data_IF_974343260722
#
_entry.id   IF_974343260722
#
_cell.length_a   1.000
_cell.length_b   1.000
_cell.length_c   1.000
_cell.angle_alpha   90.00
_cell.angle_beta   90.00
_cell.angle_gamma   90.00
#
_symmetry.space_group_name_H-M   'P 1'
#
loop_
_entity.id
_entity.type
_entity.pdbx_description
1 polymer ?
#
# COMPACT_ATOMS: atom_id res chain seq x y z
N UNK A 1 12.41 -1.66 7.35
CA UNK A 1 12.55 -0.56 6.36
C UNK A 1 11.06 -0.92 5.85
N UNK A 2 10.70 0.28 5.49
CA UNK A 2 9.06 -0.35 5.31
C UNK A 2 9.61 0.06 3.43
N UNK A 3 9.49 -1.65 2.82
CA UNK A 3 9.52 -1.65 1.63
C UNK A 3 7.27 -2.51 2.06
N UNK A 4 6.70 -1.35 1.92
CA UNK A 4 4.87 -1.60 1.77
C UNK A 4 4.93 -1.78 0.18
N UNK A 5 5.89 -2.46 -0.52
CA UNK A 5 5.28 -2.95 -2.16
C UNK A 5 4.22 -4.22 -1.97
N UNK A 6 2.97 -3.41 -2.30
CA UNK A 6 1.52 -4.19 -2.39
C UNK A 6 1.71 -5.31 -2.69
N UNK A 7 1.26 -5.81 -1.50
CA UNK A 7 0.31 -6.89 -1.40
C UNK A 7 -1.14 -6.76 -1.20
N UNK A 8 -1.80 -6.70 -1.59
CA UNK A 8 -3.05 -7.26 -1.24
C UNK A 8 -3.76 -8.40 -2.27
N UNK A 9 -3.06 -9.14 -2.31
CA UNK A 9 -3.52 -10.37 -3.15
C UNK A 9 -4.72 -10.97 -2.60
N UNK A 10 -5.88 -10.85 -3.63
CA UNK A 10 -6.85 -11.47 -3.54
C UNK A 10 -8.20 -10.60 -4.37
N UNK A 11 -7.82 -9.38 -4.60
CA UNK A 11 -8.63 -8.49 -5.66
C UNK A 11 -7.95 -7.92 -6.51
N UNK A 12 -6.56 -7.06 -6.50
CA UNK A 12 -6.26 -6.54 -7.54
C UNK A 12 -5.29 -7.33 -8.95
N UNK A 13 -6.37 -7.13 -9.79
CA UNK A 13 -5.86 -8.27 -10.80
C UNK A 13 -5.59 -6.62 -11.95
N UNK A 14 -5.01 -6.12 -11.64
CA UNK A 14 -4.90 -5.12 -12.97
C UNK A 14 -3.60 -4.16 -12.61
N UNK A 15 -2.40 -4.81 -12.72
CA UNK A 15 -1.33 -4.20 -13.29
C UNK A 15 -0.20 -5.03 -13.64
N UNK A 16 -0.52 -6.16 -14.32
CA UNK A 16 0.26 -7.27 -14.28
C UNK A 16 0.52 -7.99 -15.39
N UNK A 17 -0.07 -6.92 -16.87
CA UNK A 17 -0.02 -7.89 -18.34
C UNK A 17 0.40 -6.79 -19.39
N UNK A 18 1.44 -6.33 -19.46
CA UNK A 18 2.20 -6.36 -20.76
C UNK A 18 3.51 -6.56 -21.07
N UNK A 19 3.55 -8.38 -21.30
CA UNK A 19 4.18 -8.92 -21.67
C UNK A 19 3.56 -9.68 -22.75
N UNK A 20 3.54 -9.71 -24.38
CA UNK A 20 3.98 -9.99 -25.25
C UNK A 20 4.62 -10.03 -26.20
N UNK A 21 5.70 -10.55 -26.59
CA UNK A 21 6.45 -10.59 -27.59
C UNK A 21 5.82 -11.30 -29.11
N UNK A 22 6.78 -10.62 -30.19
CA UNK A 22 7.39 -10.08 -30.72
C UNK A 22 6.94 -9.83 -32.60
N UNK A 23 7.00 -8.72 -32.98
CA UNK A 23 6.65 -8.46 -34.59
C UNK A 23 7.57 -7.40 -34.59
N UNK A 24 8.72 -6.80 -34.86
CA UNK A 24 9.62 -5.78 -35.74
C UNK A 24 9.59 -6.31 -37.25
N UNK A 25 9.74 -4.67 -37.58
CA UNK A 25 10.40 -4.57 -39.14
C UNK A 25 10.67 -2.90 -38.33
N UNK A 26 12.32 -2.64 -38.08
CA UNK A 26 12.57 -1.26 -38.16
C UNK A 26 12.55 -0.47 -39.09
N UNK A 27 12.44 0.66 -38.56
CA UNK A 27 12.18 1.87 -39.28
C UNK A 27 12.58 3.32 -38.29
N UNK A 28 13.69 3.65 -38.84
CA UNK A 28 14.50 4.71 -38.01
C UNK A 28 13.51 6.07 -38.68
N UNK A 29 12.96 6.66 -37.02
CA UNK A 29 13.40 8.15 -36.97
C UNK A 29 12.70 8.53 -35.54
N UNK A 30 13.87 9.33 -34.49
CA UNK A 30 13.47 9.66 -33.73
C UNK A 30 12.76 11.07 -33.50
N UNK A 31 11.80 10.47 -32.21
CA UNK A 31 10.42 12.01 -31.66
C UNK A 31 9.45 11.09 -31.76
N UNK A 32 8.76 10.71 -30.93
CA UNK A 32 7.22 10.15 -30.21
C UNK A 32 7.58 10.26 -28.49
N UNK A 33 6.79 11.16 -27.81
CA UNK A 33 6.26 11.08 -26.50
C UNK A 33 4.93 10.67 -26.60
N UNK A 34 3.92 10.04 -26.04
CA UNK A 34 3.17 10.35 -24.73
C UNK A 34 2.89 8.55 -24.40
N UNK A 35 3.28 8.27 -23.29
CA UNK A 35 2.37 7.05 -22.56
C UNK A 35 2.44 7.80 -20.90
N UNK A 36 1.35 7.77 -20.56
CA UNK A 36 0.69 9.09 -19.42
C UNK A 36 1.75 8.96 -17.87
N UNK A 37 1.95 10.22 -17.53
CA UNK A 37 2.33 10.59 -16.10
C UNK A 37 1.66 10.67 -15.15
N UNK A 38 1.37 9.54 -13.84
CA UNK A 38 0.87 10.24 -12.55
C UNK A 38 1.90 10.85 -12.20
N UNK A 39 1.61 12.24 -12.08
CA UNK A 39 2.51 13.39 -11.41
C UNK A 39 2.21 13.28 -9.73
N UNK A 40 3.06 13.36 -9.09
CA UNK A 40 3.55 14.96 -8.37
C UNK A 40 5.05 14.79 -7.86
N UNK A 41 5.46 15.57 -7.48
CA UNK A 41 5.41 17.28 -7.32
C UNK A 41 6.63 18.17 -7.84
N UNK A 42 6.18 19.51 -8.33
CA UNK A 42 6.73 20.52 -7.55
C UNK A 42 5.76 21.68 -6.92
N UNK A 43 5.80 21.29 -5.45
CA UNK A 43 5.64 22.22 -4.79
C UNK A 43 4.99 23.68 -5.13
N UNK A 44 3.48 24.17 -5.11
CA UNK A 44 3.09 25.80 -5.29
C UNK A 44 3.21 26.15 -5.91
N UNK A 45 3.19 26.23 -7.43
CA UNK A 45 3.37 27.25 -7.96
C UNK A 45 2.11 27.74 -9.14
N UNK A 46 1.27 26.77 -9.08
CA UNK A 46 0.18 26.82 -10.03
C UNK A 46 -1.08 26.58 -9.78
N UNK A 47 -1.30 26.67 -8.61
CA UNK A 47 -2.64 26.96 -7.57
C UNK A 47 -3.23 28.31 -8.27
N UNK A 48 -4.44 27.60 -9.20
CA UNK A 48 -5.29 28.51 -10.27
C UNK A 48 -5.16 28.17 -11.56
N UNK A 49 -5.83 27.25 -11.78
CA UNK A 49 -6.52 27.65 -12.96
C UNK A 49 -7.94 26.97 -12.81
N UNK A 50 -9.25 27.24 -14.11
CA UNK A 50 -10.72 26.91 -13.81
C UNK A 50 -10.70 25.76 -14.49
N UNK A 51 -11.70 24.80 -14.99
CA UNK A 51 -11.68 23.30 -15.61
C UNK A 51 -11.17 23.34 -16.72
N UNK A 52 -9.99 22.59 -17.37
CA UNK A 52 -9.58 22.15 -18.16
C UNK A 52 -9.70 20.98 -18.84
N UNK A 53 -11.07 21.61 -19.76
CA UNK A 53 -11.00 20.17 -21.45
C UNK A 53 -10.12 19.55 -21.96
N UNK A 54 -10.36 18.23 -22.21
CA UNK A 54 -9.57 17.61 -22.90
C UNK A 54 -8.78 17.54 -23.61
N UNK A 55 -9.29 18.52 -24.56
CA UNK A 55 -8.79 19.39 -25.90
C UNK A 55 -8.13 20.45 -25.48
N UNK A 56 -6.89 20.38 -25.99
CA UNK A 56 -5.56 21.70 -26.76
C UNK A 56 -6.36 22.53 -27.58
N UNK A 57 -7.26 21.81 -28.82
CA UNK A 57 -8.22 22.56 -29.57
C UNK A 57 -9.56 22.48 -29.30
N UNK A 58 -10.21 24.20 -29.39
CA UNK A 58 -11.14 24.70 -28.41
C UNK A 58 -12.38 24.73 -29.93
N UNK A 59 -11.70 24.71 -31.06
CA UNK A 59 -12.39 24.00 -32.29
C UNK A 59 -13.47 22.22 -32.21
N UNK A 60 -12.48 21.47 -31.99
CA UNK A 60 -13.22 20.06 -31.92
C UNK A 60 -14.04 19.77 -30.35
N UNK A 61 -13.43 20.20 -29.66
CA UNK A 61 -14.58 20.79 -28.61
C UNK A 61 -15.75 21.06 -28.55
N UNK A 62 -15.88 22.56 -29.53
CA UNK A 62 -17.13 23.18 -29.78
C UNK A 62 -18.04 22.37 -31.01
N UNK A 63 -17.20 21.13 -31.50
CA UNK A 63 -17.62 20.93 -32.36
C UNK A 63 -18.42 19.51 -31.77
N UNK A 64 -17.84 18.35 -30.74
CA UNK A 64 -18.66 17.54 -30.30
C UNK A 64 -19.55 17.73 -29.56
N UNK A 65 -19.55 19.24 -28.80
CA UNK A 65 -20.63 19.68 -28.15
C UNK A 65 -21.57 19.94 -28.71
N UNK A 66 -21.69 20.54 -29.56
CA UNK A 66 -22.52 20.90 -30.95
C UNK A 66 -23.15 19.91 -31.56
N UNK A 67 -22.62 18.52 -31.90
CA UNK A 67 -22.85 16.91 -32.46
C UNK A 67 -23.96 16.76 -31.27
N UNK A 68 -23.30 16.81 -30.23
CA UNK A 68 -24.00 16.14 -28.79
C UNK A 68 -25.36 17.08 -28.45
N UNK A 69 -25.18 18.40 -28.63
CA UNK A 69 -26.00 19.14 -28.51
C UNK A 69 -27.27 18.94 -29.43
N UNK A 70 -27.39 18.53 -30.48
CA UNK A 70 -27.82 18.65 -32.10
C UNK A 70 -28.45 17.00 -31.75
N UNK A 71 -27.99 16.38 -31.25
CA UNK A 71 -28.40 14.83 -30.89
C UNK A 71 -29.26 15.00 -29.65
N UNK A 72 -28.95 15.58 -28.63
CA UNK A 72 -30.40 16.16 -27.39
C UNK A 72 -31.68 16.59 -27.72
N UNK A 73 -31.07 17.26 -28.79
CA UNK A 73 -32.14 18.01 -29.02
C UNK A 73 -33.29 17.59 -30.62
N UNK A 74 -32.69 16.46 -30.77
CA UNK A 74 -33.46 15.74 -31.71
C UNK A 74 -34.10 14.89 -30.86
N UNK A 75 -33.53 14.49 -29.48
CA UNK A 75 -34.60 13.48 -28.20
C UNK A 75 -35.68 14.31 -27.62
N UNK A 76 -35.37 15.92 -27.44
CA UNK A 76 -36.14 16.43 -26.37
C UNK A 76 -37.33 16.90 -27.27
N UNK A 77 -37.78 16.66 -28.29
CA UNK A 77 -38.93 16.90 -28.86
C UNK A 77 -40.02 16.00 -27.99
N UNK A 78 -40.07 14.61 -27.18
CA UNK A 78 -40.77 13.56 -26.75
C UNK A 78 -41.11 13.83 -25.25
N UNK A 79 -40.48 14.65 -24.59
CA UNK A 79 -40.85 14.10 -22.66
C UNK A 79 -40.56 16.08 -22.18
N UNK A 80 -42.11 16.21 -22.28
CA UNK A 80 -42.63 16.76 -20.69
C UNK A 80 -42.91 15.95 -19.71
N UNK A 81 -42.24 16.22 -18.42
CA UNK A 81 -42.67 16.23 -17.20
C UNK A 81 -41.64 16.39 -15.86
N UNK A 82 -42.27 17.90 -14.88
CA UNK A 82 -41.93 17.49 -13.73
C UNK A 82 -40.56 17.87 -13.00
N UNK A 83 -40.76 19.51 -12.46
CA UNK A 83 -40.47 19.74 -10.89
C UNK A 83 -39.23 20.35 -10.66
N UNK A 84 -38.88 21.11 -10.37
CA UNK A 84 -38.50 22.44 -9.48
C UNK A 84 -36.86 21.81 -8.69
N UNK A 85 -35.69 22.36 -8.41
CA UNK A 85 -34.97 23.56 -7.25
C UNK A 85 -33.86 23.77 -8.17
N UNK A 86 -33.50 24.78 -8.09
CA UNK A 86 -32.45 25.53 -8.67
C UNK A 86 -32.20 27.08 -8.44
N UNK A 87 -30.99 27.07 -7.34
CA UNK A 87 -30.74 28.87 -7.24
C UNK A 87 -30.47 29.59 -8.30
N UNK A 88 -30.44 31.16 -8.41
CA UNK A 88 -30.64 31.69 -9.47
C UNK A 88 -29.88 32.93 -9.15
N UNK A 89 -28.88 33.11 -10.16
CA UNK A 89 -28.21 34.64 -10.91
C UNK A 89 -27.95 35.12 -12.10
N UNK A 90 -28.48 36.25 -12.67
CA UNK A 90 -29.11 36.70 -13.15
C UNK A 90 -27.90 37.54 -14.83
N UNK A 91 -28.99 37.23 -15.89
CA UNK A 91 -28.82 37.99 -16.66
C UNK A 91 -30.64 38.55 -17.37
N UNK A 92 -31.19 39.76 -17.96
CA UNK A 92 -32.47 39.89 -18.06
C UNK A 92 -32.71 40.01 -19.50
N UNK A 93 -33.79 39.45 -19.42
CA UNK A 93 -35.18 39.68 -20.62
C UNK A 93 -35.10 38.33 -21.68
N UNK A 94 -36.14 37.61 -21.38
CA UNK A 94 -37.19 37.24 -22.23
C UNK A 94 -36.97 35.87 -23.15
N UNK A 95 -37.37 35.01 -21.83
CA UNK A 95 -38.18 33.49 -21.96
C UNK A 95 -37.69 32.96 -23.19
N UNK A 96 -36.63 31.61 -23.04
CA UNK A 96 -36.89 30.50 -22.35
C UNK A 96 -37.50 28.95 -23.33
N UNK A 97 -36.67 28.15 -23.49
CA UNK A 97 -36.64 26.85 -23.46
C UNK A 97 -35.42 26.37 -22.74
N UNK A 98 -34.68 26.09 -21.59
CA UNK A 98 -33.41 25.19 -21.57
C UNK A 98 -33.50 23.77 -21.47
N UNK A 99 -32.73 23.51 -22.17
CA UNK A 99 -32.09 21.87 -22.06
C UNK A 99 -31.36 21.74 -20.95
N UNK A 100 -31.24 20.86 -20.05
CA UNK A 100 -30.11 20.57 -19.22
C UNK A 100 -29.51 19.55 -19.68
N UNK A 101 -28.43 20.07 -20.50
CA UNK A 101 -27.45 18.82 -21.31
C UNK A 101 -26.48 18.08 -20.28
N UNK A 102 -26.86 17.05 -19.64
CA UNK A 102 -25.68 16.63 -18.70
C UNK A 102 -24.90 15.53 -19.56
N UNK A 103 -23.35 16.45 -19.72
CA UNK A 103 -22.50 16.53 -20.21
C UNK A 103 -21.48 15.01 -20.28
N UNK A 104 -21.26 14.28 -20.69
CA UNK A 104 -20.87 12.90 -20.82
C UNK A 104 -19.40 12.89 -19.68
N UNK A 105 -19.49 11.67 -19.02
CA UNK A 105 -18.62 11.32 -17.85
C UNK A 105 -16.76 11.59 -18.60
N UNK A 106 -16.67 11.57 -20.33
CA UNK A 106 -15.69 11.92 -21.14
C UNK A 106 -15.32 12.90 -21.04
N UNK A 107 -15.68 14.25 -20.40
CA UNK A 107 -15.22 15.53 -20.53
C UNK A 107 -14.91 16.07 -19.37
N UNK A 108 -15.01 15.02 -17.71
CA UNK A 108 -15.01 15.97 -16.94
C UNK A 108 -13.44 15.38 -15.99
N UNK A 109 -12.28 16.38 -16.28
CA UNK A 109 -10.86 15.44 -16.33
C UNK A 109 -10.90 16.01 -14.74
N UNK A 110 -11.36 17.05 -13.64
CA UNK A 110 -10.77 17.04 -12.71
C UNK A 110 -11.70 17.76 -12.11
N UNK A 111 -12.96 17.75 -10.92
CA UNK A 111 -13.05 19.06 -10.14
C UNK A 111 -12.63 19.01 -9.00
N UNK A 112 -12.69 20.46 -8.77
CA UNK A 112 -11.75 20.96 -7.51
C UNK A 112 -11.77 19.91 -5.94
N UNK A 113 -13.51 19.80 -6.14
CA UNK A 113 -13.81 19.20 -4.46
C UNK A 113 -13.40 17.85 -4.46
N UNK A 114 -12.63 17.14 -5.56
CA UNK A 114 -12.61 15.58 -5.78
C UNK A 114 -11.15 15.16 -4.68
N UNK A 115 -10.25 16.01 -5.26
CA UNK A 115 -9.02 15.72 -4.46
C UNK A 115 -9.30 16.21 -3.22
N UNK A 116 -9.95 17.13 -2.99
CA UNK A 116 -10.05 17.80 -1.48
C UNK A 116 -10.73 16.95 -0.53
N UNK A 117 -11.75 16.15 -1.04
CA UNK A 117 -12.28 15.03 -0.50
C UNK A 117 -11.17 13.81 -0.13
N UNK A 118 -11.11 13.15 -1.31
CA UNK A 118 -9.96 12.30 -1.80
C UNK A 118 -8.89 12.49 -0.06
N UNK A 119 -8.14 13.90 0.21
CA UNK A 119 -7.42 13.81 0.91
C UNK A 119 -7.60 14.25 2.94
N UNK A 120 -9.11 14.69 2.33
CA UNK A 120 -9.84 14.97 3.66
C UNK A 120 -10.11 13.21 4.34
N UNK A 121 -11.09 12.51 3.47
CA UNK A 121 -11.64 11.13 3.69
C UNK A 121 -10.49 10.04 4.37
N UNK A 122 -8.52 10.17 3.68
CA UNK A 122 -7.57 9.82 3.80
C UNK A 122 -7.01 9.87 4.97
N UNK A 123 -6.79 11.24 5.36
CA UNK A 123 -6.46 12.04 6.77
C UNK A 123 -7.41 11.63 7.89
N UNK A 124 -8.78 11.95 7.62
CA UNK A 124 -9.47 11.38 8.51
C UNK A 124 -9.80 10.01 9.14
N UNK A 125 -9.25 9.13 7.60
CA UNK A 125 -9.67 7.15 8.27
C UNK A 125 -7.99 7.34 9.41
N UNK A 126 -6.73 8.12 8.71
CA UNK A 126 -6.10 7.82 9.57
C UNK A 126 -5.88 8.36 11.03
N UNK A 127 -6.31 9.65 11.23
CA UNK A 127 -6.74 10.10 12.57
C UNK A 127 -7.92 9.57 13.09
N UNK A 128 -8.99 9.01 12.94
CA UNK A 128 -9.73 8.08 13.25
C UNK A 128 -9.15 6.93 14.40
N UNK A 129 -8.35 6.04 13.11
CA UNK A 129 -7.88 4.60 13.34
C UNK A 129 -6.77 4.98 14.51
N UNK A 130 -6.11 6.11 14.82
CA UNK A 130 -5.24 6.35 15.60
C UNK A 130 -5.91 6.71 16.40
N UNK A 131 -6.71 7.70 16.68
CA UNK A 131 -7.40 8.08 17.81
C UNK A 131 -8.04 6.89 18.34
N UNK A 132 -8.79 5.59 18.15
CA UNK A 132 -9.30 5.06 18.65
C UNK A 132 -8.50 3.57 19.27
N UNK A 133 -6.94 3.68 18.28
CA UNK A 133 -6.12 3.11 19.03
C UNK A 133 -5.17 3.51 20.24
N UNK A 134 -5.18 4.82 20.50
CA UNK A 134 -4.96 5.59 21.82
C UNK A 134 -5.85 5.30 23.00
N UNK A 135 -7.34 5.29 22.97
CA UNK A 135 -8.09 4.65 23.76
C UNK A 135 -7.85 3.43 24.44
N UNK A 136 -6.83 2.57 24.10
CA UNK A 136 -5.85 1.77 24.60
C UNK A 136 -5.47 2.23 26.18
N UNK A 137 -4.78 3.58 25.79
CA UNK A 137 -3.54 4.16 27.34
C UNK A 137 -4.59 4.62 27.61
N UNK A 138 -6.14 5.72 27.49
CA UNK A 138 -6.69 6.25 27.82
C UNK A 138 -7.30 5.89 29.36
N UNK A 139 -7.68 6.56 30.93
CA UNK A 139 -7.68 6.40 31.45
C UNK A 139 -9.56 6.18 31.34
N UNK A 140 -10.25 6.35 30.14
CA UNK A 140 -11.86 6.23 29.89
C UNK A 140 -12.15 4.60 29.40
N UNK A 141 -13.52 4.56 29.60
CA UNK A 141 -14.08 3.10 29.59
C UNK A 141 -13.61 1.86 30.37
N UNK A 142 -14.18 0.79 30.38
CA UNK A 142 -14.04 -0.59 30.83
C UNK A 142 -12.92 -1.37 30.11
N UNK A 143 -12.01 -1.65 30.65
CA UNK A 143 -10.95 -2.74 30.76
C UNK A 143 -11.09 -3.32 29.24
N UNK A 144 -12.15 -4.12 29.27
CA UNK A 144 -12.35 -5.02 28.21
C UNK A 144 -13.29 -4.35 27.19
N UNK A 145 -13.65 -3.13 26.98
CA UNK A 145 -14.30 -2.85 26.02
C UNK A 145 -12.96 -2.01 25.31
N UNK A 146 -12.10 -1.41 26.38
CA UNK A 146 -10.89 -0.47 25.81
C UNK A 146 -9.73 -1.73 24.45
N UNK A 147 -9.89 -2.81 24.74
CA UNK A 147 -8.94 -3.80 24.08
C UNK A 147 -9.81 -4.13 23.12
N UNK A 148 -11.07 -4.44 23.34
CA UNK A 148 -11.64 -4.64 22.35
C UNK A 148 -11.68 -3.95 20.95
N UNK A 149 -12.08 -2.50 21.14
CA UNK A 149 -11.97 -1.19 20.59
C UNK A 149 -10.60 -0.86 20.30
N UNK A 150 -9.39 -1.26 20.53
CA UNK A 150 -8.60 -0.99 20.27
C UNK A 150 -7.93 -1.64 19.22
N UNK A 151 -8.43 -3.18 19.66
CA UNK A 151 -8.48 -4.50 18.42
C UNK A 151 -8.67 -4.14 16.68
N UNK A 152 -10.00 -3.65 17.19
CA UNK A 152 -10.67 -3.15 16.07
C UNK A 152 -10.95 -1.91 15.46
N UNK A 153 -9.93 -1.19 16.23
CA UNK A 153 -9.97 -0.11 15.58
C UNK A 153 -9.55 0.51 14.41
N UNK A 154 -9.15 -0.29 13.69
CA UNK A 154 -8.84 -0.26 11.93
C UNK A 154 -10.10 -0.63 11.38
N UNK A 155 -10.58 -1.73 11.46
CA UNK A 155 -11.94 -2.12 10.66
C UNK A 155 -13.32 -1.24 10.57
N UNK A 156 -13.18 -0.42 12.33
CA UNK A 156 -14.01 0.49 12.78
C UNK A 156 -14.15 1.74 11.93
N UNK A 157 -12.79 2.30 11.95
CA UNK A 157 -12.57 3.45 11.18
C UNK A 157 -12.77 3.51 9.49
N UNK A 158 -12.28 2.34 8.93
CA UNK A 158 -12.59 2.28 7.88
C UNK A 158 -14.37 2.31 7.13
N UNK A 159 -15.09 1.43 8.36
CA UNK A 159 -16.56 1.65 8.43
C UNK A 159 -17.25 3.28 8.38
N UNK A 160 -16.95 3.78 9.39
CA UNK A 160 -17.09 4.95 9.83
C UNK A 160 -17.15 5.95 8.87
N UNK A 161 -15.60 6.12 7.90
CA UNK A 161 -15.18 6.73 7.05
C UNK A 161 -16.02 6.75 5.68
N UNK A 162 -15.65 5.21 5.52
CA UNK A 162 -16.59 4.78 4.15
C UNK A 162 -18.41 5.38 4.46
N UNK A 163 -18.78 5.26 5.55
CA UNK A 163 -20.35 5.70 5.57
C UNK A 163 -20.45 7.27 5.40
N UNK A 164 -19.20 7.95 5.93
CA UNK A 164 -18.89 9.55 6.12
C UNK A 164 -19.33 9.68 5.00
N UNK A 165 -18.22 9.05 4.32
CA UNK A 165 -17.92 9.43 2.78
C UNK A 165 -19.14 9.53 1.53
N UNK A 166 -19.73 8.37 1.97
CA UNK A 166 -20.67 7.49 1.16
C UNK A 166 -22.26 8.44 1.28
N UNK A 167 -22.34 8.64 2.64
CA UNK A 167 -23.93 9.23 2.68
C UNK A 167 -23.55 10.85 2.66
N UNK A 168 -22.91 11.77 3.19
CA UNK A 168 -22.67 13.07 3.33
C UNK A 168 -21.98 13.67 1.88
N UNK A 169 -21.65 12.60 0.84
CA UNK A 169 -20.46 13.08 -0.16
C UNK A 169 -21.22 12.79 -1.30
N UNK A 170 -22.59 12.05 -1.23
CA UNK A 170 -23.16 11.73 -2.45
C UNK A 170 -23.08 12.56 -3.92
N UNK A 171 -22.89 13.68 -3.91
CA UNK A 171 -22.59 14.69 -5.29
C UNK A 171 -21.70 14.79 -5.88
N UNK A 172 -20.62 13.65 -5.20
CA UNK A 172 -18.89 13.61 -5.55
C UNK A 172 -18.37 12.61 -5.89
N UNK A 173 -18.03 12.17 -7.08
CA UNK A 173 -17.84 10.95 -7.75
C UNK A 173 -16.59 10.28 -6.98
N UNK A 174 -16.75 9.65 -5.98
CA UNK A 174 -15.26 8.73 -5.44
C UNK A 174 -15.32 7.98 -6.58
N UNK A 175 -13.21 7.58 -6.59
CA UNK A 175 -13.06 6.37 -7.39
C UNK A 175 -13.49 5.16 -6.72
N UNK A 176 -14.29 4.60 -7.57
CA UNK A 176 -14.42 2.89 -6.48
C UNK A 176 -14.21 1.91 -7.45
N UNK A 177 -13.90 0.57 -6.91
CA UNK A 177 -12.93 -0.69 -7.25
C UNK A 177 -14.02 -0.87 -8.84
N UNK A 178 -13.63 -0.87 -9.98
CA UNK A 178 -13.92 -1.78 -11.31
C UNK A 178 -13.45 -2.88 -11.62
N UNK A 179 -14.65 -3.80 -11.62
CA UNK A 179 -14.80 -5.36 -11.93
C UNK A 179 -14.45 -5.53 -13.33
N UNK A 180 -13.48 -6.28 -13.93
CA UNK A 180 -13.41 -6.31 -14.97
C UNK A 180 -13.59 -7.98 -14.94
N UNK A 181 -14.56 -8.18 -16.10
CA UNK A 181 -15.00 -9.52 -16.49
C UNK A 181 -14.11 -10.38 -17.42
N UNK A 182 -12.76 -10.44 -17.27
CA UNK A 182 -12.21 -11.19 -17.83
C UNK A 182 -12.20 -13.04 -17.75
N UNK A 183 -12.00 -13.89 -18.34
CA UNK A 183 -12.08 -15.31 -18.04
C UNK A 183 -10.96 -15.22 -16.88
N UNK A 184 -11.25 -15.79 -15.79
CA UNK A 184 -10.53 -15.81 -14.55
C UNK A 184 -8.81 -17.03 -14.71
N UNK A 185 -9.05 -17.82 -15.39
CA UNK A 185 -8.34 -19.13 -16.26
C UNK A 185 -7.95 -18.63 -17.64
N UNK A 186 -6.83 -18.51 -17.70
CA UNK A 186 -5.84 -18.88 -18.48
C UNK A 186 -4.90 -19.97 -18.77
N UNK A 187 -5.07 -21.23 -19.53
CA UNK A 187 -4.36 -21.76 -19.39
C UNK A 187 -3.25 -21.51 -20.29
N UNK A 188 -1.55 -21.39 -19.94
CA UNK A 188 -0.63 -21.48 -20.80
C UNK A 188 -0.18 -22.33 -21.91
N UNK A 189 -0.13 -21.90 -23.22
CA UNK A 189 -0.31 -22.86 -24.39
C UNK A 189 1.25 -22.95 -24.71
N UNK A 190 1.77 -24.14 -24.39
CA UNK A 190 3.59 -24.19 -24.43
C UNK A 190 3.32 -24.45 -26.02
N UNK A 191 2.97 -24.44 -26.90
CA UNK A 191 3.18 -25.14 -28.09
C UNK A 191 3.83 -24.21 -29.23
N UNK A 192 4.30 -22.73 -28.75
CA UNK A 192 5.13 -22.12 -29.32
C UNK A 192 6.52 -21.40 -28.95
N UNK A 193 6.95 -22.32 -27.95
CA UNK A 193 8.68 -21.42 -27.05
C UNK A 193 9.54 -22.33 -28.64
N UNK A 194 10.43 -20.73 -28.84
CA UNK A 194 11.72 -21.15 -29.37
C UNK A 194 12.62 -21.36 -27.95
N UNK A 195 13.55 -22.04 -28.30
CA UNK A 195 14.57 -22.53 -27.21
C UNK A 195 15.41 -21.37 -26.39
N UNK A 196 15.62 -20.27 -26.98
CA UNK A 196 16.28 -18.80 -27.00
C UNK A 196 15.16 -17.98 -25.53
N UNK A 197 13.77 -18.31 -26.51
CA UNK A 197 12.98 -17.76 -25.32
C UNK A 197 12.54 -18.60 -23.69
N UNK A 198 12.60 -19.83 -23.88
CA UNK A 198 13.24 -20.89 -23.06
C UNK A 198 13.90 -20.59 -21.82
N UNK A 199 15.12 -20.24 -22.72
CA UNK A 199 16.89 -19.92 -22.00
C UNK A 199 16.47 -18.63 -21.12
N UNK A 200 15.76 -17.62 -21.58
CA UNK A 200 15.76 -16.75 -21.46
C UNK A 200 14.61 -16.43 -19.70
N UNK A 201 13.72 -17.32 -20.41
CA UNK A 201 12.20 -17.52 -19.13
C UNK A 201 13.35 -17.82 -17.65
N UNK A 202 14.11 -19.30 -18.31
CA UNK A 202 14.78 -19.81 -17.11
C UNK A 202 15.66 -18.59 -16.14
N UNK A 203 16.15 -17.87 -17.02
CA UNK A 203 17.10 -16.97 -16.24
C UNK A 203 16.31 -15.88 -15.44
N UNK A 204 15.22 -15.18 -15.64
CA UNK A 204 14.29 -14.61 -15.22
C UNK A 204 13.14 -14.75 -14.09
N UNK A 205 13.02 -16.72 -14.06
CA UNK A 205 12.12 -17.48 -13.09
C UNK A 205 13.42 -17.65 -11.74
N UNK A 206 14.51 -17.89 -12.62
CA UNK A 206 15.64 -17.91 -11.29
C UNK A 206 15.97 -16.97 -10.41
N UNK A 207 16.02 -15.25 -10.86
CA UNK A 207 15.99 -14.37 -10.21
C UNK A 207 14.40 -14.20 -9.40
N UNK A 208 13.57 -14.04 -10.36
CA UNK A 208 12.29 -14.28 -9.22
C UNK A 208 12.37 -15.27 -7.99
N UNK A 209 12.62 -16.53 -8.61
CA UNK A 209 12.99 -17.41 -7.58
C UNK A 209 13.41 -16.68 -6.33
N UNK A 210 14.84 -16.27 -6.37
CA UNK A 210 15.59 -15.39 -5.70
C UNK A 210 14.81 -14.54 -4.08
N UNK A 211 14.25 -13.94 -5.40
CA UNK A 211 13.20 -12.74 -4.80
C UNK A 211 12.24 -13.46 -3.51
N UNK A 212 11.14 -14.06 -4.19
CA UNK A 212 10.50 -15.32 -2.95
C UNK A 212 10.84 -15.65 -2.38
N UNK A 213 12.32 -16.55 -2.60
CA UNK A 213 13.36 -16.95 -1.15
C UNK A 213 13.50 -16.16 -0.17
N UNK A 214 14.26 -14.58 -0.74
CA UNK A 214 14.63 -13.64 0.31
C UNK A 214 13.70 -13.28 1.23
N UNK A 215 12.35 -12.70 0.65
CA UNK A 215 11.11 -12.32 0.75
C UNK A 215 10.58 -13.19 1.80
N UNK A 216 10.51 -14.44 1.25
CA UNK A 216 9.94 -15.49 2.66
C UNK A 216 10.80 -15.80 3.92
N UNK A 217 11.85 -15.99 3.65
CA UNK A 217 13.26 -15.91 4.47
C UNK A 217 13.07 -15.02 5.60
N UNK A 218 12.54 -13.46 4.82
CA UNK A 218 12.83 -12.03 6.19
C UNK A 218 11.63 -12.27 6.69
N UNK A 219 10.36 -12.43 6.26
CA UNK A 219 8.96 -12.78 6.68
C UNK A 219 9.07 -13.39 8.23
N UNK A 220 9.39 -14.89 8.06
CA UNK A 220 9.63 -15.82 8.90
C UNK A 220 10.68 -15.80 10.14
N UNK A 221 11.80 -14.98 9.65
CA UNK A 221 12.85 -14.32 10.73
C UNK A 221 12.06 -13.25 11.51
N UNK A 222 11.31 -12.27 11.02
CA UNK A 222 10.99 -11.17 12.07
C UNK A 222 9.45 -11.80 12.31
N UNK A 223 8.45 -12.72 11.84
CA UNK A 223 8.01 -13.27 13.24
C UNK A 223 8.36 -14.25 14.20
N UNK A 224 9.57 -14.67 14.00
CA UNK A 224 10.36 -15.79 14.65
C UNK A 224 11.03 -15.05 15.62
N UNK A 225 11.29 -13.64 16.20
CA UNK A 225 11.89 -12.94 17.04
C UNK A 225 11.55 -13.41 18.62
N UNK A 226 12.81 -13.65 19.43
CA UNK A 226 12.60 -14.50 20.30
C UNK A 226 11.81 -13.48 21.68
N UNK A 227 11.54 -12.44 21.16
CA UNK A 227 10.24 -11.31 21.88
C UNK A 227 9.01 -12.04 21.85
N UNK A 228 8.55 -12.50 20.71
CA UNK A 228 7.85 -12.99 20.61
C UNK A 228 6.97 -14.79 21.24
N UNK A 229 8.49 -14.74 21.56
CA UNK A 229 7.90 -16.21 22.51
C UNK A 229 7.00 -17.36 22.04
N UNK A 230 7.05 -17.35 20.88
CA UNK A 230 6.73 -18.51 20.02
C UNK A 230 7.08 -19.63 20.81
N UNK A 231 5.83 -20.60 21.04
CA UNK A 231 6.05 -22.31 21.60
C UNK A 231 6.29 -23.49 20.86
N UNK A 232 5.91 -23.08 19.41
CA UNK A 232 6.54 -23.90 18.50
C UNK A 232 7.44 -23.81 17.79
N UNK A 233 8.37 -25.20 17.29
CA UNK A 233 9.65 -25.04 16.45
C UNK A 233 8.71 -24.30 15.01
N UNK A 234 10.29 -23.86 14.36
CA UNK A 234 10.10 -23.71 13.01
C UNK A 234 10.25 -24.43 12.00
N UNK A 235 9.69 -24.25 10.95
CA UNK A 235 9.64 -25.30 9.78
C UNK A 235 10.27 -24.32 8.68
N UNK A 236 10.82 -23.57 8.16
CA UNK A 236 11.56 -22.50 7.39
C UNK A 236 11.67 -23.69 5.75
N UNK A 237 12.31 -24.75 5.81
CA UNK A 237 12.26 -25.38 4.62
C UNK A 237 11.08 -25.82 4.35
N UNK A 238 9.85 -26.02 5.27
CA UNK A 238 8.71 -26.44 4.68
C UNK A 238 7.87 -25.34 4.08
N UNK A 239 8.22 -23.99 4.58
CA UNK A 239 7.43 -23.01 4.09
C UNK A 239 7.95 -23.29 2.67
N UNK A 240 9.33 -23.02 2.80
CA UNK A 240 9.78 -22.66 1.32
C UNK A 240 9.26 -23.76 -0.14
N UNK A 241 9.48 -24.91 0.17
CA UNK A 241 8.55 -25.90 -0.56
C UNK A 241 7.17 -25.64 -0.73
N UNK A 242 6.15 -25.18 -0.03
CA UNK A 242 5.08 -25.46 -0.28
C UNK A 242 4.80 -24.15 -0.93
N UNK A 243 5.18 -23.37 -0.65
CA UNK A 243 5.08 -21.60 -1.28
C UNK A 243 5.94 -21.98 -2.92
N UNK A 244 7.31 -22.47 -2.91
CA UNK A 244 7.33 -23.24 -4.28
C UNK A 244 5.86 -23.45 -5.34
N UNK A 245 5.80 -24.75 -4.97
CA UNK A 245 4.54 -25.93 -5.19
C UNK A 245 3.60 -25.07 -5.46
N UNK A 246 2.94 -24.08 -4.39
CA UNK A 246 1.71 -23.25 -4.70
C UNK A 246 2.07 -22.16 -6.10
N UNK A 247 3.33 -21.65 -5.93
CA UNK A 247 3.61 -20.69 -7.26
C UNK A 247 3.76 -21.73 -8.80
N UNK A 248 4.48 -22.68 -8.56
CA UNK A 248 4.04 -23.83 -9.59
C UNK A 248 2.51 -24.15 -10.45
N UNK A 249 1.93 -24.16 -9.25
CA UNK A 249 0.47 -24.58 -9.56
C UNK A 249 0.18 -22.94 -10.02
N UNK A 250 0.19 -21.87 -9.22
CA UNK A 250 -0.50 -20.67 -9.89
C UNK A 250 -0.22 -20.18 -11.29
N UNK A 251 1.40 -20.88 -11.97
CA UNK A 251 1.93 -20.55 -13.38
C UNK A 251 1.10 -21.50 -14.07
N UNK A 252 0.39 -22.48 -13.84
CA UNK A 252 -0.30 -23.34 -14.60
C UNK A 252 -1.31 -22.87 -14.91
N UNK A 253 -1.62 -22.13 -13.89
CA UNK A 253 -3.37 -21.59 -14.24
C UNK A 253 -3.14 -20.12 -14.80
N UNK A 254 -2.41 -19.85 -14.89
CA UNK A 254 -1.80 -18.05 -15.48
C UNK A 254 -2.42 -17.21 -14.34
N UNK A 255 -2.44 -17.71 -12.82
CA UNK A 255 -2.87 -16.56 -11.98
C UNK A 255 -1.67 -16.23 -11.36
N UNK A 256 -1.33 -14.92 -10.58
CA UNK A 256 -0.49 -13.94 -10.20
C UNK A 256 0.20 -15.03 -8.89
N UNK A 257 1.36 -14.49 -8.76
CA UNK A 257 2.50 -15.63 -8.15
C UNK A 257 2.17 -15.08 -6.74
N UNK A 258 2.12 -15.71 -5.33
CA UNK A 258 2.29 -15.56 -4.22
C UNK A 258 3.59 -15.13 -3.48
N UNK A 259 3.35 -14.79 -2.82
CA UNK A 259 4.68 -14.37 -1.93
C UNK A 259 4.06 -13.97 -0.51
N UNK A 260 4.72 -14.28 0.58
CA UNK A 260 4.84 -13.60 2.06
C UNK A 260 4.39 -12.25 1.87
N UNK A 261 3.47 -11.70 2.87
CA UNK A 261 3.15 -10.72 3.08
C UNK A 261 4.09 -9.79 4.86
N UNK A 262 5.15 -9.35 4.49
CA UNK A 262 5.93 -8.62 5.35
C UNK A 262 4.93 -8.10 6.56
N UNK A 263 4.53 -6.42 6.07
CA UNK A 263 3.51 -6.21 7.52
C UNK A 263 2.16 -6.89 7.33
N UNK A 264 1.74 -7.71 6.89
CA UNK A 264 0.32 -8.61 7.49
C UNK A 264 0.54 -9.37 8.22
N UNK A 265 1.93 -9.89 8.40
CA UNK A 265 2.33 -11.23 8.86
C UNK A 265 2.73 -10.54 10.35
N UNK A 266 3.70 -9.93 10.35
CA UNK A 266 3.84 -9.50 11.82
C UNK A 266 2.74 -9.11 12.22
N UNK A 267 1.76 -8.06 11.84
CA UNK A 267 0.86 -7.02 12.61
C UNK A 267 -0.22 -9.01 13.04
N UNK A 268 -0.32 -9.66 12.21
CA UNK A 268 -1.40 -10.55 12.34
C UNK A 268 -0.99 -11.67 13.87
N UNK A 269 0.35 -12.06 13.51
CA UNK A 269 1.05 -11.90 15.26
C UNK A 269 1.39 -11.50 16.34
N UNK A 270 1.66 -9.89 15.97
CA UNK A 270 0.98 -9.28 17.28
C UNK A 270 -0.69 -8.81 17.56
N UNK A 271 -1.23 -9.12 16.88
CA UNK A 271 -2.95 -9.22 17.14
C UNK A 271 -3.22 -10.24 18.03
N UNK A 272 -2.41 -11.53 18.31
CA UNK A 272 -2.39 -12.55 18.62
C UNK A 272 -1.52 -12.93 19.96
N UNK A 273 -0.66 -11.79 19.96
CA UNK A 273 0.20 -11.43 21.25
C UNK A 273 -0.40 -10.99 22.29
N UNK A 274 -0.34 -11.31 23.76
CA UNK A 274 -1.26 -10.91 24.72
C UNK A 274 0.42 -9.80 25.37
N UNK A 275 0.10 -8.50 24.76
CA UNK A 275 0.88 -7.83 25.83
C UNK A 275 0.47 -6.74 26.95
N UNK A 276 1.78 -7.34 28.30
CA UNK A 276 1.11 -6.72 29.24
C UNK A 276 2.03 -5.60 29.53
N UNK A 277 1.91 -3.87 29.94
CA UNK A 277 1.91 -3.15 30.31
C UNK A 277 2.70 -3.43 31.74
N UNK A 278 4.02 -2.94 31.94
CA UNK A 278 4.57 -3.17 33.09
C UNK A 278 5.35 -1.71 33.59
N UNK A 279 5.24 -0.83 34.41
CA UNK A 279 5.48 -0.02 34.57
C UNK A 279 7.14 -0.30 35.75
N UNK A 280 7.85 0.11 35.09
CA UNK A 280 9.42 -0.36 35.77
C UNK A 280 10.17 1.45 36.08
N UNK A 281 10.38 1.71 36.94
CA UNK A 281 11.21 2.83 37.16
C UNK A 281 10.46 4.09 36.41
N UNK A 282 9.06 4.53 36.72
CA UNK A 282 8.73 5.18 36.02
C UNK A 282 8.09 5.29 34.32
N UNK A 283 8.82 4.46 33.88
CA UNK A 283 8.81 4.03 32.35
C UNK A 283 7.54 2.83 32.30
N UNK A 284 7.02 3.28 31.30
CA UNK A 284 5.91 2.00 30.96
C UNK A 284 6.93 1.35 29.74
N UNK A 285 6.84 -0.26 30.28
CA UNK A 285 7.41 -1.14 29.12
C UNK A 285 6.51 -1.81 28.84
N UNK A 286 5.94 -2.72 27.36
CA UNK A 286 4.98 -3.51 26.97
C UNK A 286 5.74 -4.29 26.90
N UNK A 287 5.61 -5.70 27.43
CA UNK A 287 6.03 -6.98 27.10
C UNK A 287 5.34 -7.98 26.75
N UNK A 288 5.56 -8.59 25.70
CA UNK A 288 4.83 -9.71 24.77
C UNK A 288 5.19 -10.87 25.91
N UNK A 289 3.37 -11.30 26.92
CA UNK A 289 3.78 -12.51 27.85
C UNK A 289 3.88 -13.68 27.15
N UNK A 290 3.08 -13.93 26.04
CA UNK A 290 2.38 -15.34 25.25
C UNK A 290 1.44 -14.52 24.05
N UNK A 291 2.04 -15.64 22.89
CA UNK A 291 0.87 -15.68 21.76
C UNK A 291 0.62 -16.50 21.51
N UNK A 292 -1.25 -16.06 21.47
CA UNK A 292 -1.73 -17.64 20.88
C UNK A 292 -1.82 -18.18 19.40
N UNK A 293 -0.82 -19.33 19.13
CA UNK A 293 -0.56 -19.65 18.02
C UNK A 293 -1.83 -20.36 17.35
N UNK A 294 -2.93 -19.86 16.03
CA UNK A 294 -3.69 -20.49 15.59
C UNK A 294 -3.57 -20.55 14.37
N UNK A 295 -4.26 -21.95 13.99
CA UNK A 295 -4.30 -21.90 12.18
C UNK A 295 -5.68 -21.65 11.54
N UNK A 296 -6.41 -21.43 12.97
CA UNK A 296 -8.24 -21.51 12.10
C UNK A 296 -8.11 -19.61 11.98
N UNK A 297 -7.48 -19.03 12.67
CA UNK A 297 -7.41 -17.41 11.83
C UNK A 297 -7.25 -17.26 10.31
N UNK A 298 -5.87 -17.83 10.40
CA UNK A 298 -5.16 -17.69 8.66
C UNK A 298 -6.40 -18.59 7.73
N UNK A 299 -6.82 -19.69 7.69
CA UNK A 299 -8.02 -20.24 7.21
C UNK A 299 -9.32 -19.34 6.90
N UNK A 300 -9.75 -18.71 8.01
CA UNK A 300 -11.24 -17.75 8.18
C UNK A 300 -10.86 -16.91 7.14
N UNK A 301 -9.71 -16.04 7.38
CA UNK A 301 -9.10 -15.01 6.79
C UNK A 301 -8.87 -15.34 5.61
N UNK A 302 -8.43 -16.26 4.60
CA UNK A 302 -8.46 -16.82 3.12
C UNK A 302 -10.14 -17.51 2.85
N UNK A 303 -10.75 -17.55 3.44
CA UNK A 303 -12.08 -18.30 2.98
C UNK A 303 -13.01 -17.31 3.26
N UNK A 304 -12.50 -16.15 3.93
CA UNK A 304 -13.69 -14.75 4.00
C UNK A 304 -13.49 -14.20 2.72
N UNK A 305 -11.95 -13.80 2.67
CA UNK A 305 -11.15 -13.54 0.83
C UNK A 305 -11.86 -14.13 -0.65
N UNK A 306 -12.34 -15.53 -0.32
CA UNK A 306 -13.15 -16.42 -1.69
C UNK A 306 -14.31 -15.77 -1.38
N UNK A 307 -14.83 -16.09 -0.34
CA UNK A 307 -16.65 -14.90 0.19
C UNK A 307 -16.07 -13.81 -0.52
N UNK A 308 -15.47 -12.43 -0.32
CA UNK A 308 -15.66 -11.70 -1.01
C UNK A 308 -15.39 -11.06 -2.32
N UNK A 309 -15.12 -12.51 -2.90
CA UNK A 309 -15.39 -12.29 -4.48
C UNK A 309 -17.03 -12.04 -4.80
N UNK A 310 -17.76 -13.30 -3.88
CA UNK A 310 -19.05 -13.10 -4.54
C UNK A 310 -19.57 -11.25 -3.83
N UNK A 311 -18.82 -11.23 -2.95
CA UNK A 311 -19.76 -10.20 -2.31
C UNK A 311 -19.33 -8.32 -2.77
N UNK A 312 -17.92 -8.69 -4.23
CA UNK A 312 -17.02 -7.62 -4.81
C UNK A 312 -18.71 -7.04 -5.46
N UNK A 313 -20.15 -7.21 -5.94
CA UNK A 313 -20.51 -6.33 -7.00
C UNK A 313 -21.41 -5.43 -5.86
N UNK A 314 -22.20 -5.02 -4.98
CA UNK A 314 -22.93 -4.84 -4.06
C UNK A 314 -21.96 -4.02 -2.74
N UNK A 315 -21.51 -4.51 -1.86
CA UNK A 315 -21.29 -4.02 -0.95
C UNK A 315 -19.74 -3.70 -0.69
N UNK A 316 -18.90 -4.25 -1.60
CA UNK A 316 -17.53 -3.21 -1.87
C UNK A 316 -17.36 -2.10 -2.49
N UNK A 317 -18.34 -2.13 -3.47
CA UNK A 317 -18.11 -0.51 -4.10
C UNK A 317 -18.20 0.46 -3.58
N UNK A 318 -19.17 0.33 -2.18
CA UNK A 318 -19.49 1.27 -1.41
C UNK A 318 -18.40 1.99 -0.32
N UNK A 319 -16.83 1.23 -0.69
CA UNK A 319 -15.71 1.47 -0.01
C UNK A 319 -14.93 2.50 -0.96
N UNK A 320 -14.75 3.72 -0.86
CA UNK A 320 -14.08 4.60 -1.75
C UNK A 320 -12.87 4.51 -1.62
N UNK A 321 -11.77 4.18 -2.54
CA UNK A 321 -10.67 4.18 -2.69
C UNK A 321 -9.56 5.21 -1.73
N UNK A 322 -9.85 6.58 -1.62
CA UNK A 322 -9.51 7.34 -0.48
C UNK A 322 -9.31 6.60 0.67
N UNK A 323 -10.00 6.07 1.09
CA UNK A 323 -9.98 5.51 2.67
C UNK A 323 -9.06 4.27 2.81
N UNK A 324 -9.07 3.39 2.18
CA UNK A 324 -8.43 2.26 1.97
C UNK A 324 -6.71 2.87 2.05
N UNK A 325 -6.50 4.29 1.01
CA UNK A 325 -5.64 4.90 0.90
C UNK A 325 -4.93 5.32 2.21
N UNK A 326 -5.83 5.64 3.68
CA UNK A 326 -5.81 5.83 4.88
C UNK A 326 -5.54 4.74 5.45
N UNK A 327 -5.76 3.80 5.51
CA UNK A 327 -5.75 2.43 5.75
C UNK A 327 -4.47 1.85 5.90
N UNK A 328 -4.12 2.08 4.41
CA UNK A 328 -2.50 1.63 4.33
C UNK A 328 -1.75 2.99 5.03
N UNK A 329 -1.43 4.14 4.74
CA UNK A 329 -0.91 5.05 5.50
C UNK A 329 -0.89 4.59 7.52
N UNK A 330 -1.98 3.87 7.78
CA UNK A 330 -2.47 4.05 9.23
C UNK A 330 -1.15 2.63 9.26
N UNK A 331 -1.44 1.77 8.53
CA UNK A 331 -0.92 0.20 8.41
C UNK A 331 1.04 0.68 8.63
N UNK A 332 1.49 1.66 7.54
CA UNK A 332 2.72 2.16 7.29
C UNK A 332 3.17 2.50 8.65
N UNK A 333 2.36 3.42 9.58
CA UNK A 333 2.81 4.76 10.60
C UNK A 333 2.71 3.43 11.30
N UNK A 334 2.01 2.63 11.89
CA UNK A 334 1.75 1.46 12.92
C UNK A 334 3.14 0.34 13.15
N UNK A 335 3.59 -0.16 11.78
CA UNK A 335 4.89 -1.21 11.44
C UNK A 335 5.87 0.02 11.84
N UNK A 336 6.02 1.31 11.70
CA UNK A 336 7.42 1.99 12.29
C UNK A 336 7.28 1.97 14.02
N UNK A 337 6.33 1.75 14.12
CA UNK A 337 6.50 1.25 15.71
C UNK A 337 6.71 0.16 16.37
N UNK A 338 7.53 0.18 17.30
CA UNK A 338 8.43 -0.85 17.84
C UNK A 338 9.88 -1.10 16.98
N UNK A 339 9.84 -0.48 15.70
CA UNK A 339 11.09 -0.76 14.83
C UNK A 339 12.42 -0.20 15.33
N UNK A 340 13.23 -1.50 15.84
CA UNK A 340 14.70 -0.64 16.43
C UNK A 340 15.78 0.21 15.80
N UNK A 341 15.69 0.31 14.32
CA UNK A 341 16.20 1.31 13.72
C UNK A 341 15.67 3.06 13.89
N UNK A 342 13.91 3.15 13.92
CA UNK A 342 13.42 3.56 14.03
C UNK A 342 13.30 4.54 15.46
N UNK A 343 14.00 3.66 16.34
CA UNK A 343 13.97 4.37 17.79
C UNK A 343 15.64 4.82 17.79
N UNK A 344 16.40 4.26 17.19
CA UNK A 344 17.63 4.42 17.24
C UNK A 344 17.71 5.88 16.16
N UNK A 345 17.10 5.98 14.95
CA UNK A 345 16.96 7.62 14.21
C UNK A 345 16.11 8.53 15.34
N UNK A 346 15.00 8.13 15.84
CA UNK A 346 14.44 9.00 16.86
C UNK A 346 15.45 9.66 17.76
N UNK A 347 16.29 9.16 18.38
CA UNK A 347 17.68 9.05 19.05
C UNK A 347 18.62 10.05 18.81
N UNK A 348 18.73 10.56 16.74
CA UNK A 348 19.16 11.31 16.36
C UNK A 348 18.73 12.83 16.42
N UNK A 349 17.54 12.80 16.60
CA UNK A 349 17.15 14.08 16.48
C UNK A 349 16.36 14.83 18.04
N UNK A 350 16.90 13.57 19.56
CA UNK A 350 16.10 13.99 20.61
C UNK A 350 17.68 14.67 21.18
N UNK A 351 17.05 15.69 21.91
CA UNK A 351 18.23 15.99 23.48
C UNK A 351 19.29 14.81 24.35
N UNK A 352 20.34 15.38 24.25
CA UNK A 352 21.13 14.01 24.65
C UNK A 352 20.63 13.83 26.44
N UNK A 353 20.11 14.56 27.25
CA UNK A 353 19.15 15.14 28.51
C UNK A 353 17.98 14.13 28.58
N UNK A 354 17.16 14.13 27.30
CA UNK A 354 16.14 13.43 27.46
C UNK A 354 15.99 11.72 26.93
N UNK A 355 17.46 11.17 26.91
CA UNK A 355 17.83 9.69 26.47
C UNK A 355 17.14 9.03 27.36
N UNK A 356 15.89 7.64 26.88
CA UNK A 356 15.26 7.00 27.72
C UNK A 356 16.64 6.10 28.51
N UNK A 357 16.20 5.62 29.65
CA UNK A 357 17.34 4.83 30.15
C UNK A 357 17.45 3.27 29.65
N UNK A 358 17.93 2.87 28.50
CA UNK A 358 18.06 1.64 27.85
C UNK A 358 19.22 1.18 27.73
N UNK A 359 19.10 -0.32 27.59
CA UNK A 359 20.72 -0.92 28.03
C UNK A 359 22.00 -0.91 27.28
N UNK A 360 21.86 0.11 26.05
CA UNK A 360 23.07 -0.07 24.86
C UNK A 360 23.00 1.05 24.93
N UNK A 361 22.24 2.25 25.87
CA UNK A 361 22.53 3.93 25.82
C UNK A 361 23.48 3.97 26.84
N UNK A 362 23.80 2.90 27.94
CA UNK A 362 24.15 2.85 28.81
C UNK A 362 26.06 2.43 28.92
N UNK A 363 26.19 1.28 27.55
CA UNK A 363 27.39 0.20 27.85
C UNK A 363 28.12 0.54 26.40
N UNK A 364 27.35 1.41 25.43
CA UNK A 364 27.99 2.53 24.02
C UNK A 364 28.01 3.45 24.12
N UNK A 365 29.45 3.95 23.81
CA UNK A 365 29.32 5.46 23.43
C UNK A 365 28.74 6.33 22.42
N UNK A 366 28.00 7.10 22.89
CA UNK A 366 26.70 7.69 21.63
C UNK A 366 27.83 7.64 20.61
N UNK A 367 28.87 8.42 20.22
CA UNK A 367 29.75 8.52 18.94
C UNK A 367 29.18 7.64 18.18
N UNK A 368 29.14 6.50 18.53
CA UNK A 368 29.41 4.86 18.07
C UNK A 368 28.05 4.39 17.34
N UNK A 369 26.83 5.15 18.72
CA UNK A 369 25.61 4.48 18.00
C UNK A 369 24.99 5.37 16.82
N UNK A 370 25.66 6.78 16.94
CA UNK A 370 25.05 7.42 15.76
C UNK A 370 25.60 7.15 14.53
N UNK A 371 27.05 6.99 14.58
CA UNK A 371 27.87 6.48 13.67
C UNK A 371 26.66 5.01 12.56
N UNK A 372 27.04 4.45 13.68
CA UNK A 372 25.87 3.42 13.17
C UNK A 372 24.36 3.51 12.70
N UNK A 373 23.48 4.09 13.18
CA UNK A 373 22.57 4.82 12.59
C UNK A 373 22.68 5.38 11.39
N UNK A 374 23.73 6.35 11.26
CA UNK A 374 24.03 6.89 9.94
C UNK A 374 24.17 5.85 8.96
N UNK A 375 24.86 4.56 8.97
CA UNK A 375 25.40 3.88 8.13
C UNK A 375 23.88 3.14 7.61
N UNK A 376 23.19 2.60 8.56
CA UNK A 376 21.87 1.81 8.39
C UNK A 376 20.79 3.05 7.49
N UNK A 377 20.90 3.88 8.03
CA UNK A 377 20.37 5.14 7.10
C UNK A 377 20.78 5.39 5.90
N UNK A 378 22.25 5.66 5.34
CA UNK A 378 22.91 5.43 3.97
C UNK A 378 22.17 4.03 3.78
N UNK A 379 22.06 2.74 4.01
CA UNK A 379 22.17 1.63 3.31
C UNK A 379 20.44 1.23 3.03
N UNK A 380 19.76 2.23 3.99
CA UNK A 380 18.45 2.31 4.04
C UNK A 380 17.86 3.26 2.70
N UNK A 381 18.75 4.74 2.42
CA UNK A 381 18.60 5.54 1.47
C UNK A 381 18.73 4.34 -0.12
N UNK A 382 19.47 3.72 0.30
CA UNK A 382 20.36 3.38 -0.89
C UNK A 382 19.62 2.11 -1.74
N UNK A 383 18.93 1.60 -0.64
CA UNK A 383 17.76 0.56 -1.04
C UNK A 383 16.55 1.03 -1.51
N UNK A 384 15.97 2.13 -1.13
CA UNK A 384 14.63 3.19 -1.71
C UNK A 384 15.04 3.41 -2.47
N UNK A 385 16.65 4.33 -3.32
CA UNK A 385 16.74 4.64 -4.71
C UNK A 385 16.38 3.59 -5.60
N UNK A 386 17.48 2.68 -5.42
CA UNK A 386 16.56 1.45 -6.43
C UNK A 386 14.95 0.50 -6.13
N UNK A 387 14.87 0.52 -5.20
CA UNK A 387 13.18 0.06 -4.87
C UNK A 387 12.29 1.01 -5.79
N UNK A 388 12.89 2.64 -5.65
CA UNK A 388 11.55 3.21 -6.21
C UNK A 388 11.69 3.88 -7.83
N UNK A 389 13.02 3.01 -8.20
CA UNK A 389 13.32 3.39 -9.49
C UNK A 389 12.08 3.18 -10.40
N UNK A 390 12.19 3.96 -11.84
CA UNK A 390 10.38 3.36 -11.82
C UNK A 390 10.66 2.40 -13.37
N UNK A 391 12.07 1.73 -13.54
CA UNK A 391 11.72 0.61 -14.55
C UNK A 391 11.99 -0.85 -13.99
N UNK A 392 10.82 -1.91 -14.33
CA UNK A 392 10.72 -2.34 -14.04
C UNK A 392 11.56 -3.81 -13.25
N UNK A 393 12.93 -3.35 -14.59
CA UNK A 393 13.93 -4.33 -14.57
C UNK A 393 15.21 -3.77 -12.92
N UNK A 394 14.81 -2.80 -12.21
CA UNK A 394 15.46 -2.12 -11.70
C UNK A 394 15.16 -3.11 -10.67
N UNK A 395 13.77 -3.56 -10.25
CA UNK A 395 12.93 -4.12 -9.07
C UNK A 395 13.30 -5.83 -9.23
N UNK A 396 13.84 -6.48 -10.14
CA UNK A 396 14.29 -7.58 -10.53
C UNK A 396 16.20 -7.64 -9.72
N UNK A 397 16.71 -6.95 -10.09
CA UNK A 397 17.77 -6.51 -9.16
C UNK A 397 17.63 -7.01 -7.73
N UNK A 398 16.78 -5.86 -6.85
CA UNK A 398 16.38 -5.76 -5.68
C UNK A 398 16.56 -6.61 -4.61
N UNK A 399 16.87 -8.49 -4.78
CA UNK A 399 17.09 -9.23 -4.01
C UNK A 399 18.51 -9.44 -4.29
N UNK A 400 19.10 -9.56 -5.40
CA UNK A 400 20.89 -9.23 -5.45
C UNK A 400 21.41 -8.31 -4.00
N UNK A 401 21.14 -6.83 -4.36
CA UNK A 401 21.27 -5.46 -3.63
C UNK A 401 20.65 -6.16 -1.94
N UNK A 402 19.66 -6.84 -2.03
CA UNK A 402 19.55 -7.42 -0.54
C UNK A 402 20.40 -8.60 0.02
N UNK A 403 20.63 -9.15 -0.82
CA UNK A 403 21.97 -10.63 -0.49
C UNK A 403 23.16 -9.57 -0.17
N UNK A 404 23.69 -8.55 -1.24
CA UNK A 404 24.78 -7.86 -0.94
C UNK A 404 24.69 -7.15 0.06
N UNK A 405 24.25 -6.36 0.65
CA UNK A 405 23.66 -5.90 1.91
C UNK A 405 24.37 -6.90 2.85
N UNK A 406 24.09 -7.94 3.21
CA UNK A 406 24.34 -8.90 4.13
C UNK A 406 25.88 -9.11 4.20
N UNK A 407 26.85 -9.36 3.38
CA UNK A 407 28.08 -9.07 3.47
C UNK A 407 28.55 -7.97 3.95
N UNK A 408 28.36 -6.73 3.34
CA UNK A 408 28.35 -5.69 3.68
C UNK A 408 28.19 -5.20 5.37
N UNK A 409 27.35 -5.81 6.12
CA UNK A 409 27.18 -5.67 7.55
C UNK A 409 28.72 -6.64 7.88
N UNK A 410 28.48 -7.86 7.33
CA UNK A 410 29.76 -8.89 8.19
C UNK A 410 31.23 -8.45 7.98
N UNK A 411 30.98 -7.67 7.33
CA UNK A 411 32.99 -7.43 6.92
C UNK A 411 33.09 -5.76 7.57
N UNK A 412 32.17 -4.67 6.75
CA UNK A 412 32.30 -4.03 6.71
C UNK A 412 32.19 -2.85 8.33
N UNK A 413 30.80 -3.21 9.30
CA UNK A 413 30.25 -3.37 10.04
C UNK A 413 31.73 -3.47 11.46
N UNK A 414 32.38 -4.85 11.33
CA UNK A 414 33.46 -4.82 12.68
C UNK A 414 35.01 -4.14 12.25
N UNK A 415 34.84 -3.56 10.84
CA UNK A 415 36.15 -2.72 10.57
C UNK A 415 35.80 -1.04 10.94
N UNK A 416 34.58 -0.67 11.43
CA UNK A 416 34.43 0.28 11.69
C UNK A 416 34.19 0.85 13.05
N UNK A 417 33.25 -0.58 13.75
CA UNK A 417 32.96 -0.60 15.28
C UNK A 417 33.53 -1.89 15.95
N UNK A 418 34.16 -1.74 16.99
CA UNK A 418 34.53 -2.93 18.15
C UNK A 418 32.96 -3.57 18.28
N UNK A 419 33.31 -5.35 17.86
CA UNK A 419 32.64 -6.01 17.79
C UNK A 419 31.90 -6.33 19.10
N UNK A 420 32.49 -6.23 20.35
CA UNK A 420 31.71 -6.28 21.73
C UNK A 420 30.65 -4.98 21.61
N UNK A 421 30.99 -3.81 21.19
CA UNK A 421 29.57 -2.95 20.91
C UNK A 421 28.72 -3.01 20.21
N UNK A 422 28.89 -4.08 18.79
CA UNK A 422 28.24 -4.82 17.52
C UNK A 422 27.02 -5.28 18.86
N UNK A 423 27.02 -6.33 19.28
CA UNK A 423 26.87 -7.39 20.09
C UNK A 423 25.92 -6.62 21.13
N UNK A 424 26.14 -5.85 21.65
CA UNK A 424 25.27 -5.13 22.58
C UNK A 424 24.38 -4.20 21.95
N UNK A 425 24.64 -3.75 21.03
CA UNK A 425 23.09 -2.64 19.85
C UNK A 425 22.54 -3.43 19.37
N UNK A 426 22.96 -5.28 18.88
CA UNK A 426 21.92 -6.30 18.37
C UNK A 426 21.39 -7.01 19.23
N UNK A 427 21.39 -7.19 20.48
CA UNK A 427 21.20 -7.79 21.82
C UNK A 427 19.71 -6.70 21.97
N UNK A 428 18.70 -7.22 21.55
CA UNK A 428 17.49 -6.49 21.47
C UNK A 428 17.13 -6.42 23.47
N UNK A 429 17.64 -7.29 23.99
CA UNK A 429 17.36 -7.14 25.48
C UNK A 429 17.71 -8.26 26.33
N UNK A 430 19.30 -7.86 27.42
CA UNK A 430 19.75 -8.83 28.02
C UNK A 430 19.58 -8.09 29.65
#
# INVERSE_FOLDING_TARGET
MVIGGQQGTAVFHSVHNDMCSPSIPLDLNPFCPVAPPCCPPPVFNYFYHGPTLVTTNATLALQQIKELLENAQNQTGAARLGSASGLLLPAGEDAARGAVVFLPDSLVLCTRERPILCLFLMLLTLWLGYALYLVKRSPYLNSKIREVVSDCALPISVVVVSFIGSYLFLDIQLPVFQVYSRPIFNFALFDQLTGLNALSALGLGFLLALLIFIDQNIVISLTHVPEHKLLKGTAFHWDLVLTGLINILMSYLGLPWMHAAFPHSSLHARQLAKVEQRVENGHLYTTIVSVKETRLTSLAANILIGVSVFMLPIPLQWIPKPVLYGLFLYIAATSLDGNQMVDRMALLFKEQTSYPPTHYIRRVPQRKVHCFTALQMIQLVVLCAFGMYPLPYMKMVFPLLMILLVPVRTSLLPRLIDAKYLDIMDAQHM
#
